data_IF_353018820787
#
_entry.id   IF_353018820787
#
_cell.length_a   1.000
_cell.length_b   1.000
_cell.length_c   1.000
_cell.angle_alpha   90.00
_cell.angle_beta   90.00
_cell.angle_gamma   90.00
#
_symmetry.space_group_name_H-M   'P 1'
#
loop_
_entity.id
_entity.type
_entity.pdbx_description
1 polymer ?
#
# COMPACT_ATOMS: atom_id res chain seq x y z
N UNK A 1 19.34 54.16 -9.13
CA UNK A 1 18.52 53.11 -10.13
C UNK A 1 18.11 52.19 -9.40
N UNK A 2 17.83 51.27 -8.87
CA UNK A 2 17.93 50.44 -8.53
C UNK A 2 16.75 48.93 -9.04
N UNK A 3 17.68 48.44 -10.08
CA UNK A 3 17.13 47.10 -11.00
C UNK A 3 16.11 46.74 -9.45
N UNK A 4 14.99 46.67 -9.54
CA UNK A 4 14.04 45.28 -8.72
C UNK A 4 14.38 44.11 -10.05
N UNK A 5 14.81 43.15 -9.59
CA UNK A 5 14.76 41.91 -10.10
C UNK A 5 13.57 41.69 -9.98
N UNK A 6 12.73 41.56 -10.85
CA UNK A 6 11.62 40.47 -11.13
C UNK A 6 11.63 39.17 -11.01
N UNK A 7 11.74 38.90 -9.80
CA UNK A 7 11.37 37.39 -9.03
C UNK A 7 10.12 36.56 -9.96
N UNK A 8 10.27 35.99 -11.26
CA UNK A 8 8.91 35.19 -11.63
C UNK A 8 8.50 34.08 -10.83
N UNK A 9 7.15 33.63 -10.77
CA UNK A 9 6.31 32.98 -9.84
C UNK A 9 7.41 32.37 -8.98
N UNK A 10 7.78 31.75 -8.00
CA UNK A 10 8.14 31.13 -7.80
C UNK A 10 8.02 29.60 -7.86
N UNK A 11 8.02 28.72 -8.20
CA UNK A 11 7.91 27.11 -7.87
C UNK A 11 7.53 26.31 -6.37
N UNK A 12 6.39 26.47 -5.94
CA UNK A 12 6.15 26.25 -4.96
C UNK A 12 7.23 24.85 -4.85
N UNK A 13 7.86 24.99 -3.55
CA UNK A 13 8.87 23.75 -3.28
C UNK A 13 8.18 22.62 -3.39
N UNK A 14 8.85 22.00 -4.44
CA UNK A 14 7.78 19.95 -4.19
C UNK A 14 8.76 19.46 -2.74
N UNK A 15 8.68 19.86 -1.99
CA UNK A 15 9.76 19.29 -0.75
C UNK A 15 8.78 19.08 0.39
N UNK A 16 8.90 17.66 0.89
CA UNK A 16 7.67 17.38 1.63
C UNK A 16 8.09 17.61 3.53
N UNK A 17 9.58 18.06 3.52
CA UNK A 17 10.17 18.41 4.54
C UNK A 17 9.35 19.80 5.31
N UNK A 18 9.53 20.79 3.87
CA UNK A 18 8.90 22.12 3.93
C UNK A 18 7.16 22.31 4.45
N UNK A 19 6.77 21.54 3.45
CA UNK A 19 5.44 21.91 3.41
C UNK A 19 4.51 21.01 3.41
N UNK A 20 3.72 21.35 4.83
CA UNK A 20 2.72 20.74 5.48
C UNK A 20 1.67 19.94 4.63
N UNK A 21 0.83 20.80 3.64
CA UNK A 21 -0.21 20.20 2.75
C UNK A 21 0.48 19.38 2.22
N UNK A 22 1.62 19.55 1.27
CA UNK A 22 2.00 18.24 0.40
C UNK A 22 2.37 17.36 1.26
N UNK A 23 3.13 17.46 2.44
CA UNK A 23 3.35 16.34 3.10
C UNK A 23 2.15 15.17 3.52
N UNK A 24 0.86 16.00 4.09
CA UNK A 24 0.15 15.39 4.56
C UNK A 24 -0.31 15.03 3.42
N UNK A 25 -0.73 15.38 2.11
CA UNK A 25 -1.28 14.90 1.10
C UNK A 25 -0.74 13.17 0.55
N UNK A 26 0.61 13.75 0.75
CA UNK A 26 1.32 12.39 -0.18
C UNK A 26 1.25 11.52 0.96
N UNK A 27 1.23 11.47 1.86
CA UNK A 27 1.30 10.34 3.48
C UNK A 27 -0.40 9.57 3.11
N UNK A 28 -1.33 10.41 2.40
CA UNK A 28 -2.77 10.17 2.44
C UNK A 28 -2.33 9.24 0.84
N UNK A 29 -1.75 10.05 0.14
CA UNK A 29 -1.86 9.39 -1.49
C UNK A 29 -1.09 8.04 -1.14
N UNK A 30 -0.47 7.93 -0.91
CA UNK A 30 0.95 6.62 -0.93
C UNK A 30 0.23 6.03 0.02
N UNK A 31 -0.59 5.64 1.12
CA UNK A 31 -1.55 4.37 2.05
C UNK A 31 -3.07 4.12 1.16
N UNK A 32 -3.34 5.50 0.32
CA UNK A 32 -4.33 5.30 -0.81
C UNK A 32 -3.80 4.02 -1.94
N UNK A 33 -2.25 4.82 -2.10
CA UNK A 33 -1.75 3.63 -3.04
C UNK A 33 -1.41 2.68 -2.71
N UNK A 34 -1.63 1.90 -1.23
CA UNK A 34 -1.04 0.94 -0.68
C UNK A 34 -2.68 0.33 -0.84
N UNK A 35 -3.43 1.11 -0.31
CA UNK A 35 -4.76 0.12 -0.40
C UNK A 35 -5.22 -0.39 -2.07
N UNK A 36 -4.51 0.26 -2.79
CA UNK A 36 -5.34 -0.47 -4.57
C UNK A 36 -4.77 -1.71 -4.40
N UNK A 37 -4.09 -2.65 -4.90
CA UNK A 37 -3.72 -3.86 -4.66
C UNK A 37 -4.48 -5.10 -3.29
N UNK A 38 -4.71 -4.49 -2.15
CA UNK A 38 -5.49 -4.34 -1.12
C UNK A 38 -7.12 -4.77 -1.84
N UNK A 39 -7.70 -3.79 -2.29
CA UNK A 39 -9.33 -3.88 -2.82
C UNK A 39 -8.92 -4.95 -3.82
N UNK A 40 -8.18 -5.36 -5.01
CA UNK A 40 -8.07 -6.14 -5.54
C UNK A 40 -7.78 -7.62 -5.33
N UNK A 41 -7.02 -7.91 -4.35
CA UNK A 41 -6.48 -9.01 -3.62
C UNK A 41 -7.62 -9.71 -2.55
N UNK A 42 -8.09 -8.49 -1.94
CA UNK A 42 -8.41 -9.22 -0.78
C UNK A 42 -10.36 -9.47 -1.15
N UNK A 43 -10.66 -8.30 -1.66
CA UNK A 43 -12.16 -8.36 -2.19
C UNK A 43 -12.42 -8.87 -3.41
N UNK A 44 -11.82 -8.50 -4.59
CA UNK A 44 -12.56 -8.41 -5.85
C UNK A 44 -12.35 -10.00 -6.77
N UNK A 45 -10.93 -10.58 -6.46
CA UNK A 45 -10.55 -11.48 -6.49
C UNK A 45 -11.49 -12.74 -5.79
N UNK A 46 -11.59 -12.76 -4.55
CA UNK A 46 -12.29 -13.55 -3.97
C UNK A 46 -13.58 -13.30 -4.27
N UNK A 47 -14.23 -12.32 -4.75
CA UNK A 47 -15.54 -12.43 -5.01
C UNK A 47 -15.89 -13.14 -6.60
N UNK A 48 -14.80 -12.83 -7.71
CA UNK A 48 -14.79 -13.33 -8.57
C UNK A 48 -15.06 -15.24 -9.14
N UNK A 49 -14.18 -15.32 -7.98
CA UNK A 49 -13.79 -16.79 -7.53
C UNK A 49 -15.16 -17.69 -6.94
N UNK A 50 -15.69 -16.59 -6.23
CA UNK A 50 -16.83 -17.10 -5.91
C UNK A 50 -18.02 -17.39 -6.73
N UNK A 51 -17.91 -16.42 -7.20
CA UNK A 51 -19.08 -15.79 -8.45
C UNK A 51 -19.29 -17.61 -9.62
N UNK A 52 -17.98 -17.43 -9.82
CA UNK A 52 -17.14 -18.22 -10.54
C UNK A 52 -17.33 -19.78 -9.99
N UNK A 53 -18.32 -20.40 -8.93
CA UNK A 53 -18.71 -21.36 -8.34
C UNK A 53 -17.19 -22.17 -7.82
N UNK A 54 -16.00 -21.47 -7.32
CA UNK A 54 -14.90 -21.76 -6.78
C UNK A 54 -15.05 -22.53 -5.61
N UNK A 55 -14.49 -23.34 -4.94
CA UNK A 55 -14.77 -23.66 -3.04
C UNK A 55 -14.09 -22.93 -2.37
N UNK A 56 -14.63 -22.92 -1.04
CA UNK A 56 -14.06 -21.96 0.15
C UNK A 56 -12.45 -22.31 0.19
N UNK A 57 -12.04 -24.01 0.10
CA UNK A 57 -10.90 -24.03 0.10
C UNK A 57 -9.79 -23.31 -1.11
N UNK A 58 -10.18 -22.65 -2.20
CA UNK A 58 -9.63 -22.55 -3.10
C UNK A 58 -9.45 -20.71 -3.37
N UNK A 59 -10.49 -20.38 -2.35
CA UNK A 59 -10.43 -18.94 -2.23
C UNK A 59 -9.51 -18.80 -1.17
N UNK A 60 -9.74 -19.32 -0.02
CA UNK A 60 -9.01 -19.24 1.31
C UNK A 60 -7.56 -19.53 0.73
N UNK A 61 -7.19 -20.61 -0.15
CA UNK A 61 -5.56 -20.72 -0.77
C UNK A 61 -4.97 -19.36 -1.20
N UNK A 62 -5.66 -18.64 -1.66
CA UNK A 62 -5.54 -17.25 -2.87
C UNK A 62 -5.40 -15.66 -1.64
N UNK A 63 -6.43 -16.23 -0.74
CA UNK A 63 -6.24 -15.59 0.40
C UNK A 63 -5.19 -15.82 1.61
N UNK A 64 -4.84 -16.68 1.25
CA UNK A 64 -3.82 -17.29 2.36
C UNK A 64 -2.43 -16.35 1.92
N UNK A 65 -2.29 -16.47 0.72
CA UNK A 65 -0.99 -16.17 -0.41
C UNK A 65 -1.08 -14.93 -0.11
N UNK A 66 -2.45 -14.17 -0.26
CA UNK A 66 -2.35 -12.49 0.35
C UNK A 66 -1.44 -11.87 1.22
N UNK A 67 -1.92 -12.78 2.11
CA UNK A 67 -1.59 -12.55 3.73
C UNK A 67 0.19 -12.73 4.17
N UNK A 68 0.63 -13.72 3.69
CA UNK A 68 2.02 -14.23 3.91
C UNK A 68 3.00 -13.27 3.79
N UNK A 69 3.22 -12.28 2.92
CA UNK A 69 4.41 -11.32 2.96
C UNK A 69 4.14 -10.27 4.32
N UNK A 70 2.86 -10.38 4.35
CA UNK A 70 3.12 -9.71 5.81
C UNK A 70 2.92 -9.49 6.84
N UNK A 71 3.22 -11.02 7.10
CA UNK A 71 4.28 -12.15 8.43
C UNK A 71 5.29 -11.36 8.49
N UNK A 72 6.07 -11.62 7.43
CA UNK A 72 7.69 -11.32 7.20
C UNK A 72 7.69 -9.98 6.81
N UNK A 73 6.66 -8.82 6.98
CA UNK A 73 7.48 -7.34 6.80
C UNK A 73 8.43 -6.83 6.97
N UNK A 74 8.86 -7.58 8.67
CA UNK A 74 9.99 -6.88 9.05
C UNK A 74 11.24 -7.32 8.42
N UNK A 75 11.82 -8.39 7.62
CA UNK A 75 12.81 -8.49 6.86
C UNK A 75 13.06 -6.90 6.07
N UNK A 76 11.74 -6.54 5.26
CA UNK A 76 11.35 -5.35 4.13
C UNK A 76 12.27 -4.12 5.45
N UNK A 77 11.51 -4.03 6.67
CA UNK A 77 12.44 -2.71 6.94
C UNK A 77 14.16 -2.97 7.30
N UNK A 78 14.19 -4.32 7.75
CA UNK A 78 16.23 -4.18 8.07
C UNK A 78 17.00 -4.01 6.57
N UNK A 79 16.59 -4.60 5.62
CA UNK A 79 16.96 -3.91 4.30
C UNK A 79 16.77 -2.69 4.04
N UNK A 80 15.93 -1.92 4.16
CA UNK A 80 15.56 -0.86 3.59
C UNK A 80 16.82 0.56 4.28
N UNK A 81 17.04 -0.55 5.92
CA UNK A 81 17.62 0.63 6.50
C UNK A 81 19.05 0.62 6.42
N UNK A 82 19.09 -0.56 5.88
CA UNK A 82 21.01 -1.01 5.27
C UNK A 82 20.98 -0.64 3.80
N UNK A 83 20.10 -0.74 2.78
CA UNK A 83 20.70 -0.80 1.72
C UNK A 83 19.60 0.57 1.49
N UNK A 84 19.91 1.46 0.73
CA UNK A 84 18.84 2.72 0.31
C UNK A 84 19.85 3.39 -0.43
N UNK A 85 19.68 4.53 -1.26
CA UNK A 85 20.10 5.22 -2.61
C UNK A 85 19.51 6.76 -1.62
N UNK A 86 20.87 7.06 -0.59
CA UNK A 86 20.37 8.50 0.12
C UNK A 86 20.36 9.55 -0.44
N UNK A 87 20.77 9.31 -1.37
CA UNK A 87 20.73 10.63 -2.71
C UNK A 87 19.60 10.75 -2.97
N UNK A 88 18.42 9.99 -2.94
CA UNK A 88 17.01 10.50 -3.13
C UNK A 88 16.51 10.23 -2.18
N UNK A 89 16.92 10.45 -0.77
CA UNK A 89 15.82 10.64 0.25
C UNK A 89 16.43 8.72 1.19
N UNK A 90 15.62 8.47 2.09
CA UNK A 90 16.28 7.23 2.46
C UNK A 90 14.92 6.07 2.11
N UNK A 91 13.47 6.66 1.99
CA UNK A 91 12.73 5.70 1.42
C UNK A 91 11.98 6.01 0.05
N UNK A 92 12.35 6.78 -0.23
CA UNK A 92 11.74 7.38 -2.22
C UNK A 92 11.95 6.09 -3.00
N UNK A 93 13.54 5.61 -2.97
CA UNK A 93 13.79 4.30 -3.79
C UNK A 93 12.90 3.29 -3.60
N UNK A 94 12.96 3.02 -2.45
CA UNK A 94 12.46 1.76 -1.99
C UNK A 94 10.97 1.50 -2.57
N UNK A 95 9.85 2.95 -2.02
CA UNK A 95 8.71 3.32 -2.68
C UNK A 95 8.24 3.39 -4.30
N UNK A 96 9.56 3.89 -4.48
CA UNK A 96 9.65 3.87 -6.13
C UNK A 96 9.32 2.42 -6.93
N UNK A 97 10.74 1.98 -6.16
CA UNK A 97 10.89 1.02 -6.78
C UNK A 97 9.77 -0.50 -6.84
N UNK A 98 9.06 -0.39 -5.60
CA UNK A 98 7.53 -1.47 -5.30
C UNK A 98 7.16 -1.08 -6.00
N UNK A 99 6.66 -0.14 -6.28
CA UNK A 99 5.18 0.31 -6.98
C UNK A 99 5.75 -0.04 -8.68
N UNK A 100 7.03 0.54 -9.51
CA UNK A 100 7.65 -0.18 -10.44
C UNK A 100 7.09 -1.81 -10.44
N UNK A 101 7.90 -2.86 -9.55
CA UNK A 101 7.42 -3.89 -9.56
C UNK A 101 5.97 -4.28 -9.46
N UNK A 102 5.35 -3.60 -8.44
CA UNK A 102 3.93 -3.99 -8.76
C UNK A 102 3.34 -4.05 -9.94
N UNK A 103 3.87 -2.36 -10.72
CA UNK A 103 2.66 -2.12 -12.33
C UNK A 103 3.09 -3.58 -12.99
N UNK A 104 4.79 -3.79 -12.73
CA UNK A 104 4.82 -4.66 -13.89
C UNK A 104 4.46 -6.17 -13.47
N UNK A 105 4.22 -6.65 -12.46
CA UNK A 105 3.31 -7.56 -12.31
C UNK A 105 2.46 -7.58 -12.52
N UNK A 106 1.26 -6.63 -12.51
CA UNK A 106 0.07 -6.30 -13.24
C UNK A 106 -0.27 -6.67 -14.16
N UNK A 107 0.48 -5.66 -15.08
CA UNK A 107 0.73 -5.76 -16.08
C UNK A 107 1.15 -7.47 -17.15
N UNK A 108 1.93 -7.76 -16.46
CA UNK A 108 2.47 -9.48 -17.02
C UNK A 108 0.63 -10.19 -16.12
N UNK A 109 0.21 -9.70 -15.28
CA UNK A 109 -0.64 -10.43 -15.17
C UNK A 109 -2.46 -10.45 -15.82
N UNK A 110 -2.26 -9.20 -16.37
CA UNK A 110 -3.24 -8.88 -17.13
C UNK A 110 -3.09 -9.46 -18.57
N UNK A 111 -1.88 -9.56 -19.26
CA UNK A 111 -1.24 -10.61 -20.19
C UNK A 111 -1.89 -11.97 -20.07
N UNK A 112 -1.34 -12.65 -18.66
CA UNK A 112 -1.47 -14.05 -18.76
C UNK A 112 -2.76 -14.16 -18.52
N UNK A 113 -3.72 -13.66 -18.32
CA UNK A 113 -5.18 -13.44 -17.99
C UNK A 113 -5.71 -14.64 -16.90
N UNK A 114 -4.82 -15.34 -15.84
CA UNK A 114 -5.48 -16.71 -15.41
C UNK A 114 -6.83 -16.35 -15.29
N UNK A 115 -7.54 -17.49 -15.23
CA UNK A 115 -9.02 -18.04 -15.12
C UNK A 115 -9.41 -18.06 -13.68
N UNK A 116 -10.11 -18.06 -13.10
CA UNK A 116 -11.10 -18.33 -12.03
C UNK A 116 -10.95 -19.87 -11.16
N UNK A 117 -10.42 -20.51 -12.28
CA UNK A 117 -10.26 -21.89 -11.66
C UNK A 117 -8.25 -22.12 -11.63
N UNK A 118 -7.65 -20.92 -12.32
CA UNK A 118 -6.24 -21.20 -11.82
C UNK A 118 -5.49 -20.72 -10.96
N UNK A 119 -5.92 -21.62 -9.60
CA UNK A 119 -6.11 -20.91 -8.18
C UNK A 119 -4.42 -21.00 -8.08
N UNK A 120 -3.39 -21.84 -8.44
CA UNK A 120 -2.18 -21.50 -8.01
C UNK A 120 -1.67 -20.50 -8.39
N UNK A 121 -2.03 -20.21 -9.64
CA UNK A 121 -1.57 -19.30 -10.46
C UNK A 121 -1.45 -17.88 -9.71
N UNK A 122 -3.11 -17.98 -9.28
CA UNK A 122 -3.96 -16.44 -8.80
C UNK A 122 -3.30 -16.02 -6.90
N UNK A 123 -3.15 -17.30 -6.95
CA UNK A 123 -2.00 -17.30 -5.70
C UNK A 123 -0.66 -16.85 -5.79
N UNK A 124 0.07 -17.24 -6.31
CA UNK A 124 1.44 -16.86 -7.08
C UNK A 124 1.39 -15.30 -7.19
N UNK A 125 0.16 -15.12 -8.04
CA UNK A 125 0.40 -13.79 -8.11
C UNK A 125 -0.15 -12.44 -7.50
N UNK A 126 -1.17 -13.09 -6.53
CA UNK A 126 -1.08 -12.85 -5.11
C UNK A 126 -0.13 -12.66 -3.97
N UNK A 127 0.68 -13.56 -3.80
CA UNK A 127 1.78 -13.62 -3.50
C UNK A 127 3.17 -12.51 -3.52
N UNK A 128 3.27 -12.67 -5.01
CA UNK A 128 4.04 -11.64 -5.19
C UNK A 128 4.06 -9.91 -5.80
N UNK A 129 2.63 -9.91 -6.25
CA UNK A 129 2.13 -8.42 -6.18
C UNK A 129 2.16 -7.55 -4.12
N UNK A 130 1.38 -8.56 -3.48
CA UNK A 130 1.44 -8.37 -2.17
C UNK A 130 3.26 -8.25 -1.40
N UNK A 131 3.73 -9.34 -2.16
CA UNK A 131 5.03 -8.55 -1.81
C UNK A 131 5.77 -7.66 -2.01
N UNK A 132 5.53 -7.04 -3.12
CA UNK A 132 5.72 -5.88 -3.70
C UNK A 132 5.23 -4.47 -2.95
N UNK A 133 3.53 -4.74 -2.29
CA UNK A 133 2.42 -3.89 -1.82
C UNK A 133 3.74 -4.02 -0.09
N UNK A 134 3.85 -5.00 0.51
CA UNK A 134 4.61 -5.00 1.74
C UNK A 134 6.10 -3.92 1.38
N UNK A 135 6.80 -4.01 1.09
CA UNK A 135 7.70 -3.56 0.81
C UNK A 135 7.44 -1.87 0.52
N UNK A 136 6.13 -1.39 -0.22
CA UNK A 136 6.00 0.05 -0.26
C UNK A 136 5.39 0.41 1.68
N UNK A 137 4.62 -0.26 1.83
CA UNK A 137 4.43 -0.54 3.25
C UNK A 137 5.20 0.16 4.46
N UNK A 138 6.07 -0.93 4.18
CA UNK A 138 7.43 -0.61 4.81
C UNK A 138 8.31 0.76 4.76
N UNK A 139 8.35 0.93 3.62
CA UNK A 139 9.12 1.93 2.64
C UNK A 139 8.18 3.46 3.04
N UNK A 140 6.74 3.41 3.32
CA UNK A 140 5.95 4.51 3.32
C UNK A 140 5.67 4.90 4.81
N UNK A 141 5.71 3.58 5.50
CA UNK A 141 5.67 3.60 7.34
C UNK A 141 7.12 4.77 7.82
N UNK A 142 8.29 4.26 7.50
CA UNK A 142 9.12 4.71 7.51
C UNK A 142 9.53 6.16 6.95
N UNK A 143 8.57 6.43 5.65
CA UNK A 143 8.42 8.17 5.30
C UNK A 143 8.01 9.23 6.36
N UNK A 144 7.12 8.55 7.23
CA UNK A 144 5.98 8.97 7.55
C UNK A 144 6.35 9.59 9.17
N UNK A 145 7.35 8.14 9.58
CA UNK A 145 8.09 8.85 10.78
C UNK A 145 9.43 9.40 10.57
N UNK A 146 10.16 9.72 9.37
CA UNK A 146 11.14 10.48 9.07
C UNK A 146 10.72 11.86 9.02
N UNK A 147 9.20 12.20 8.21
CA UNK A 147 9.01 13.43 8.10
C UNK A 147 7.79 14.53 8.41
N UNK A 148 7.59 13.52 9.56
CA UNK A 148 6.27 14.18 10.31
C UNK A 148 6.70 14.66 11.55
N UNK A 149 6.55 15.72 12.10
CA UNK A 149 6.78 16.85 13.57
C UNK A 149 5.92 16.36 13.98
N UNK A 150 5.92 16.43 15.40
CA UNK A 150 5.53 15.79 16.27
C UNK A 150 3.87 16.12 16.29
N UNK A 151 3.82 17.33 16.04
CA UNK A 151 2.29 18.15 16.24
C UNK A 151 1.52 17.66 14.96
N UNK A 152 2.30 17.09 14.37
CA UNK A 152 1.39 16.24 12.82
C UNK A 152 1.00 14.59 12.97
N UNK A 153 1.36 14.38 13.95
CA UNK A 153 1.74 12.88 13.70
C UNK A 153 0.20 11.99 13.71
N UNK A 154 -0.80 13.22 14.69
CA UNK A 154 -2.46 12.42 14.90
C UNK A 154 -2.59 12.96 13.36
N UNK A 155 -2.73 13.96 13.13
CA UNK A 155 -3.04 13.93 11.65
C UNK A 155 -3.15 12.77 10.38
N UNK A 156 -1.30 12.70 10.76
CA UNK A 156 -0.75 11.89 9.88
C UNK A 156 -1.21 10.59 10.14
N UNK A 157 -1.41 9.92 11.18
CA UNK A 157 -2.03 8.40 11.70
C UNK A 157 -3.33 8.10 11.01
N UNK A 158 -4.09 9.07 11.00
CA UNK A 158 -5.56 9.17 10.88
C UNK A 158 -5.66 9.03 9.22
N UNK A 159 -4.81 10.12 8.27
CA UNK A 159 -4.79 10.13 6.89
C UNK A 159 -4.00 8.91 6.34
N UNK A 160 -3.00 8.57 7.03
CA UNK A 160 -2.70 7.13 6.49
C UNK A 160 -3.75 6.33 6.87
N UNK A 161 -4.07 5.65 8.02
CA UNK A 161 -5.22 4.64 7.82
C UNK A 161 -6.93 4.72 7.45
N UNK A 162 -6.98 6.00 7.23
CA UNK A 162 -8.36 6.41 6.25
C UNK A 162 -7.89 6.08 5.01
N UNK A 163 -6.56 6.89 4.22
CA UNK A 163 -6.17 6.80 2.92
C UNK A 163 -6.10 5.14 2.27
N UNK A 164 -5.66 4.58 3.33
CA UNK A 164 -5.44 3.08 3.32
C UNK A 164 -7.01 2.24 2.71
N UNK A 165 -7.79 2.78 3.90
CA UNK A 165 -9.27 2.13 3.66
C UNK A 165 -10.33 2.64 1.95
N UNK A 166 -9.48 4.16 1.89
CA UNK A 166 -10.30 4.93 0.72
C UNK A 166 -9.43 4.45 -0.01
N UNK A 167 -8.54 3.77 -0.30
CA UNK A 167 -7.47 2.95 -1.51
C UNK A 167 -8.22 1.44 -2.18
N UNK A 168 -8.44 1.18 -0.72
CA UNK A 168 -9.23 -0.43 -1.15
C UNK A 168 -10.52 -0.30 -1.46
N UNK A 169 -11.50 0.98 -0.93
CA UNK A 169 -13.19 0.95 -1.22
C UNK A 169 -12.78 1.65 -2.84
N UNK A 170 -12.17 2.64 -3.55
CA UNK A 170 -11.86 2.86 -4.81
C UNK A 170 -11.67 1.68 -5.67
N UNK A 171 -10.44 0.68 -5.26
CA UNK A 171 -10.02 -0.55 -6.48
C UNK A 171 -10.87 -1.42 -6.04
N UNK A 172 -11.71 -1.96 -5.02
CA UNK A 172 -12.93 -3.15 -4.98
C UNK A 172 -13.70 -2.87 -5.71
N UNK A 173 -14.06 -1.64 -5.78
CA UNK A 173 -15.47 -0.73 -6.77
C UNK A 173 -14.88 -0.93 -7.91
N UNK A 174 -13.59 0.04 -8.23
CA UNK A 174 -13.25 -0.15 -9.68
C UNK A 174 -13.08 -2.04 -10.46
N UNK A 175 -12.09 -2.24 -9.69
CA UNK A 175 -11.60 -3.65 -10.47
C UNK A 175 -13.10 -4.89 -10.11
N UNK A 176 -13.60 -4.64 -8.92
CA UNK A 176 -15.09 -5.54 -9.63
C UNK A 176 -15.92 -5.01 -10.63
N UNK A 177 -16.05 -4.05 -10.79
CA UNK A 177 -16.92 -3.77 -11.96
C UNK A 177 -15.63 -3.76 -13.23
N UNK A 178 -15.10 -3.71 -13.20
CA UNK A 178 -13.36 -4.47 -14.63
C UNK A 178 -13.88 -5.41 -14.83
N UNK A 179 -13.90 -6.39 -13.70
CA UNK A 179 -13.78 -7.80 -13.52
C UNK A 179 -15.46 -8.12 -14.40
N UNK A 180 -16.57 -7.58 -13.64
CA UNK A 180 -17.81 -7.99 -14.36
C UNK A 180 -17.97 -7.65 -15.98
N UNK A 181 -17.64 -6.29 -16.65
CA UNK A 181 -18.13 -5.89 -17.28
C UNK A 181 -17.31 -6.29 -18.86
N UNK A 182 -15.49 -6.63 -18.10
CA UNK A 182 -14.52 -6.85 -19.27
C UNK A 182 -13.48 -7.91 -18.85
N UNK A 183 -13.88 -8.92 -17.57
CA UNK A 183 -12.99 -9.67 -17.23
C UNK A 183 -11.77 -9.06 -16.00
N UNK A 184 -11.07 -10.39 -15.79
CA UNK A 184 -9.81 -10.36 -15.03
C UNK A 184 -9.08 -9.45 -15.28
N UNK A 185 -8.44 -9.29 -16.93
CA UNK A 185 -7.34 -8.83 -17.32
C UNK A 185 -7.75 -7.58 -16.97
N UNK A 186 -8.94 -6.33 -17.15
CA UNK A 186 -9.10 -5.65 -16.95
C UNK A 186 -9.11 -4.51 -15.78
N UNK A 187 -9.22 -5.82 -14.55
CA UNK A 187 -9.22 -5.18 -13.25
C UNK A 187 -7.67 -4.91 -13.22
N UNK A 188 -6.77 -5.65 -13.52
CA UNK A 188 -5.37 -6.02 -13.24
C UNK A 188 -4.55 -4.76 -14.47
N UNK A 189 -5.08 -4.08 -15.74
CA UNK A 189 -4.99 -3.23 -15.76
C UNK A 189 -5.34 -2.04 -15.32
N UNK A 190 -6.78 -1.58 -14.51
CA UNK A 190 -6.82 -0.52 -13.41
C UNK A 190 -6.70 -0.36 -12.19
N UNK A 191 -6.13 -1.49 -12.09
CA UNK A 191 -5.15 -1.46 -10.50
C UNK A 191 -3.55 -1.35 -11.03
N UNK A 192 -2.85 -1.46 -12.23
CA UNK A 192 -1.40 -0.89 -12.42
C UNK A 192 -1.95 0.10 -12.98
N UNK A 193 -2.99 1.02 -13.55
CA UNK A 193 -2.88 2.39 -13.77
C UNK A 193 -3.31 3.51 -12.48
N UNK A 194 -4.17 3.13 -11.42
CA UNK A 194 -4.19 3.61 -10.00
C UNK A 194 -2.87 4.04 -9.36
N UNK A 195 -1.78 2.74 -9.85
CA UNK A 195 -0.71 2.91 -8.76
C UNK A 195 0.15 3.45 -9.72
N UNK A 196 0.47 3.19 -10.87
CA UNK A 196 0.75 4.36 -11.80
C UNK A 196 0.86 6.05 -11.22
N UNK A 197 -0.39 6.13 -11.41
CA UNK A 197 -0.74 7.59 -10.75
C UNK A 197 -0.49 7.93 -9.67
N UNK A 198 -0.16 7.27 -8.51
CA UNK A 198 0.92 7.37 -7.28
C UNK A 198 2.07 7.36 -7.25
N UNK A 199 2.74 6.29 -8.30
CA UNK A 199 4.16 6.46 -8.45
C UNK A 199 4.46 7.77 -9.34
N UNK A 200 4.03 8.70 -10.42
CA UNK A 200 4.32 9.76 -10.84
C UNK A 200 4.19 10.67 -9.52
N UNK A 201 3.12 10.46 -9.12
CA UNK A 201 3.61 11.77 -7.73
C UNK A 201 4.65 11.49 -6.66
N UNK A 202 4.61 10.25 -6.70
CA UNK A 202 6.40 9.98 -5.86
C UNK A 202 7.19 10.28 -6.74
N UNK A 203 7.22 10.22 -7.78
CA UNK A 203 8.55 10.72 -8.89
C UNK A 203 8.92 12.20 -8.68
N UNK A 204 7.72 13.39 -8.57
CA UNK A 204 7.16 14.43 -8.74
C UNK A 204 7.78 15.08 -7.22
N UNK A 205 7.35 14.32 -5.72
CA UNK A 205 7.82 14.96 -5.19
C UNK A 205 9.19 14.64 -4.40
N UNK A 206 9.73 15.60 -3.45
CA UNK A 206 11.37 14.92 -3.08
C UNK A 206 11.21 15.42 -1.10
N UNK A 207 11.59 14.25 -0.23
CA UNK A 207 11.62 14.28 0.94
C UNK A 207 12.27 15.93 1.39
N UNK A 208 13.63 16.40 0.61
CA UNK A 208 14.35 17.20 0.99
C UNK A 208 14.95 17.98 0.29
N UNK A 209 15.28 19.12 0.61
CA UNK A 209 15.80 20.15 -0.61
C UNK A 209 17.78 19.71 -1.33
N UNK A 210 17.36 19.50 -2.03
CA UNK A 210 19.18 19.25 -2.67
C UNK A 210 19.27 17.51 -2.57
N UNK A 211 18.08 16.50 -2.82
CA UNK A 211 17.93 15.68 -3.10
C UNK A 211 17.54 15.47 -4.42
N UNK A 212 18.12 14.36 -5.39
CA UNK A 212 17.83 13.64 -6.40
C UNK A 212 16.61 13.23 -6.62
N UNK A 213 15.81 13.43 -7.84
CA UNK A 213 14.46 13.26 -7.72
C UNK A 213 14.85 11.53 -8.29
N UNK A 214 15.43 11.24 -9.01
CA UNK A 214 15.94 10.51 -10.02
C UNK A 214 17.35 9.40 -9.54
N UNK A 215 17.49 8.10 -9.75
CA UNK A 215 19.49 7.81 -9.49
C UNK A 215 19.78 8.38 -10.43
N UNK A 216 19.54 8.92 -11.81
CA UNK A 216 20.57 9.43 -12.90
C UNK A 216 20.54 11.09 -12.63
N UNK A 217 19.78 12.09 -11.84
CA UNK A 217 19.41 12.67 -11.49
C UNK A 217 20.44 14.12 -10.53
N UNK A 218 20.77 15.14 -10.89
CA UNK A 218 21.73 15.70 -9.86
C UNK A 218 20.83 15.76 -8.78
N UNK A 219 21.14 15.73 -7.59
CA UNK A 219 21.95 16.11 -6.10
C UNK A 219 22.47 15.24 -5.98
N UNK A 220 22.45 15.50 -3.95
CA UNK A 220 23.40 15.28 -3.01
C UNK A 220 22.65 14.56 -1.55
N UNK A 221 23.09 13.53 -0.90
CA UNK A 221 22.27 12.28 -0.06
C UNK A 221 22.65 13.89 1.21
N UNK A 222 21.47 13.99 1.97
CA UNK A 222 21.25 14.88 3.37
C UNK A 222 22.03 14.67 4.49
N UNK A 223 22.40 15.52 4.87
CA UNK A 223 23.41 14.90 6.44
C UNK A 223 22.13 13.82 7.05
N UNK A 224 21.12 14.23 7.46
CA UNK A 224 20.20 13.45 8.30
C UNK A 224 20.12 12.12 7.82
N UNK A 225 20.03 12.08 6.77
CA UNK A 225 20.20 10.89 6.28
C UNK A 225 20.84 9.83 6.12
N UNK A 226 22.37 10.32 6.12
CA UNK A 226 23.63 9.63 6.59
C UNK A 226 23.68 9.48 8.05
N UNK A 227 23.57 10.52 8.55
CA UNK A 227 23.29 10.15 10.16
C UNK A 227 22.32 8.81 10.67
N UNK A 228 21.31 8.89 10.29
CA UNK A 228 20.17 7.90 10.18
C UNK A 228 20.02 6.88 9.65
N UNK A 229 21.07 6.33 9.08
CA UNK A 229 21.73 5.05 8.00
C UNK A 229 22.04 3.75 9.50
N UNK A 230 21.46 2.95 9.42
CA UNK A 230 22.00 1.51 10.60
C UNK A 230 23.32 0.90 9.56
N UNK A 231 24.21 1.43 10.82
CA UNK A 231 25.45 0.69 10.32
C UNK A 231 25.53 -1.12 10.31
N UNK A 232 24.45 -1.65 11.08
CA UNK A 232 24.27 -2.77 10.84
C UNK A 232 23.26 -3.30 12.15
N UNK A 233 22.39 -4.29 11.13
CA UNK A 233 20.99 -4.70 11.04
C UNK A 233 20.80 -5.51 12.32
N UNK A 234 21.62 -6.61 12.67
CA UNK A 234 21.46 -7.49 14.09
C UNK A 234 21.10 -7.36 15.21
N UNK A 235 21.68 -6.08 15.19
CA UNK A 235 21.51 -5.24 16.82
C UNK A 235 19.68 -5.11 16.35
N UNK A 236 18.85 -4.33 15.87
CA UNK A 236 17.81 -3.65 15.31
C UNK A 236 17.11 -5.22 14.82
N UNK A 237 17.78 -6.09 14.47
CA UNK A 237 16.78 -7.31 14.69
C UNK A 237 16.58 -8.22 15.72
N UNK A 238 17.18 -8.47 17.06
CA UNK A 238 17.92 -8.89 18.22
C UNK A 238 16.57 -7.81 19.11
N UNK A 239 16.83 -6.27 18.94
CA UNK A 239 15.80 -5.17 19.22
C UNK A 239 14.11 -5.90 19.01
N UNK A 240 13.95 -6.39 17.71
CA UNK A 240 12.82 -6.14 17.71
C UNK A 240 12.03 -7.39 17.94
N UNK A 241 13.02 -8.76 18.29
CA UNK A 241 12.30 -10.16 18.37
C UNK A 241 12.09 -9.67 19.96
N UNK A 242 13.86 -9.28 20.72
CA UNK A 242 13.24 -8.98 22.19
C UNK A 242 11.77 -8.30 22.29
N UNK A 243 11.54 -7.05 21.81
CA UNK A 243 10.38 -6.49 22.30
C UNK A 243 8.94 -7.30 21.63
N UNK A 244 8.76 -8.20 20.16
CA UNK A 244 8.23 -8.66 20.27
C UNK A 244 7.55 -9.69 21.00
N UNK A 245 8.21 -10.44 21.68
CA UNK A 245 8.22 -11.82 22.84
C UNK A 245 8.79 -10.88 24.07
N UNK A 246 8.17 -9.32 24.22
CA UNK A 246 8.14 -9.25 25.47
C UNK A 246 6.30 -9.75 26.43
N UNK A 247 6.47 -9.71 27.12
CA UNK A 247 5.14 -10.16 28.34
C UNK A 247 4.32 -9.09 28.04
N UNK A 248 4.32 -7.63 27.54
CA UNK A 248 3.55 -6.76 27.17
C UNK A 248 2.77 -7.57 25.66
N UNK A 249 3.73 -7.75 24.94
CA UNK A 249 3.62 -7.42 23.55
C UNK A 249 2.82 -9.30 23.63
N UNK A 250 3.10 -9.67 23.98
CA UNK A 250 2.30 -11.24 24.02
C UNK A 250 1.06 -11.06 24.95
N UNK A 251 1.00 -10.26 25.54
CA UNK A 251 -0.52 -10.44 25.93
C UNK A 251 -1.66 -9.68 25.00
N UNK A 252 -1.14 -8.71 24.29
CA UNK A 252 -1.95 -8.42 23.02
C UNK A 252 -2.47 -9.24 21.84
N UNK A 253 -0.98 -10.47 21.88
CA UNK A 253 -1.25 -11.39 20.76
C UNK A 253 -2.97 -11.71 20.70
N UNK A 254 -3.34 -12.79 21.77
CA UNK A 254 -4.95 -13.21 21.52
C UNK A 254 -5.92 -12.37 20.47
N UNK A 255 -5.97 -10.83 20.80
CA UNK A 255 -6.93 -10.08 20.45
C UNK A 255 -6.35 -9.70 18.77
N UNK A 256 -5.17 -9.77 18.47
CA UNK A 256 -4.21 -9.58 17.27
C UNK A 256 -4.32 -10.87 16.34
N UNK A 257 -4.81 -12.18 16.71
CA UNK A 257 -5.02 -13.44 16.11
C UNK A 257 -6.57 -13.53 16.24
N UNK A 258 -7.34 -12.82 16.74
CA UNK A 258 -8.72 -13.21 16.51
C UNK A 258 -9.05 -12.00 15.46
N UNK A 259 -8.60 -10.71 15.58
CA UNK A 259 -8.90 -9.86 14.27
C UNK A 259 -9.06 -10.18 13.30
N UNK A 260 -7.78 -10.79 13.33
CA UNK A 260 -6.85 -11.51 11.97
C UNK A 260 -7.91 -12.61 11.51
N UNK A 261 -7.80 -13.72 12.18
CA UNK A 261 -9.20 -14.36 11.90
C UNK A 261 -10.14 -14.30 11.23
N UNK A 262 -10.91 -12.87 12.08
CA UNK A 262 -12.40 -12.99 12.20
C UNK A 262 -11.76 -11.81 10.63
N UNK A 263 -11.24 -11.13 10.32
CA UNK A 263 -11.29 -10.72 8.71
C UNK A 263 -10.97 -11.64 7.86
N UNK A 264 -9.67 -12.28 8.05
CA UNK A 264 -9.72 -13.85 7.26
C UNK A 264 -10.95 -14.70 6.70
N UNK A 265 -11.87 -14.77 7.88
CA UNK A 265 -13.08 -15.47 7.66
C UNK A 265 -14.06 -14.90 6.74
N UNK A 266 -14.22 -13.71 6.96
CA UNK A 266 -15.44 -12.69 6.85
C UNK A 266 -14.76 -12.30 4.92
N UNK A 267 -13.63 -12.16 4.87
CA UNK A 267 -13.07 -12.59 3.24
C UNK A 267 -13.71 -13.66 2.31
N UNK A 268 -13.75 -14.66 2.58
CA UNK A 268 -14.22 -15.96 2.26
C UNK A 268 -15.51 -16.09 2.15
N UNK A 269 -16.22 -15.99 3.59
CA UNK A 269 -17.30 -16.39 3.96
C UNK A 269 -18.43 -15.19 3.09
N UNK A 270 -18.71 -13.97 3.13
CA UNK A 270 -18.67 -12.72 2.65
C UNK A 270 -19.69 -12.96 1.22
N UNK A 271 -18.19 -13.09 0.03
CA UNK A 271 -18.67 -13.24 -0.98
C UNK A 271 -19.41 -15.12 -1.35
N UNK A 272 -18.95 -15.71 -0.68
CA UNK A 272 -19.69 -16.64 -0.41
C UNK A 272 -21.16 -17.33 -0.41
N UNK A 273 -21.35 -16.64 0.75
CA UNK A 273 -22.87 -16.29 1.24
C UNK A 273 -23.60 -15.26 0.38
N UNK A 274 -23.34 -14.85 0.00
CA UNK A 274 -23.71 -13.36 -1.19
C UNK A 274 -24.12 -13.96 -2.53
N UNK A 275 -22.96 -14.79 -2.75
CA UNK A 275 -22.95 -15.70 -4.19
C UNK A 275 -23.99 -16.60 -4.46
N UNK A 276 -24.02 -17.30 -3.36
CA UNK A 276 -24.36 -18.94 -3.03
C UNK A 276 -25.90 -18.97 -2.48
N UNK A 277 -26.26 -18.13 -1.90
CA UNK A 277 -27.95 -17.56 -1.31
C UNK A 277 -28.42 -16.17 -1.97
N UNK A 278 -28.19 -15.08 -2.36
CA UNK A 278 -28.29 -14.13 -3.10
C UNK A 278 -28.44 -13.81 -4.55
N UNK A 279 -27.64 -14.73 -4.86
CA UNK A 279 -27.21 -14.86 -6.77
C UNK A 279 -26.39 -13.26 -7.08
N UNK A 280 -25.63 -12.60 -5.71
CA UNK A 280 -24.93 -11.73 -6.11
C UNK A 280 -24.03 -11.73 -7.62
N UNK A 281 -23.74 -10.77 -8.33
CA UNK A 281 -22.28 -10.68 -9.69
C UNK A 281 -21.26 -9.97 -8.48
N UNK A 282 -20.38 -10.05 -9.48
CA UNK A 282 -19.31 -9.18 -8.85
C UNK A 282 -18.70 -7.57 -8.70
N UNK A 283 -19.60 -6.89 -9.37
CA UNK A 283 -20.01 -5.84 -9.30
C UNK A 283 -21.22 -5.02 -7.91
N UNK A 284 -21.90 -5.89 -7.92
CA UNK A 284 -22.09 -6.11 -6.81
C UNK A 284 -21.45 -5.80 -5.03
N UNK A 285 -20.89 -6.93 -4.91
CA UNK A 285 -19.80 -6.84 -4.08
C UNK A 285 -18.73 -5.99 -4.48
N UNK A 286 -18.34 -5.61 -4.89
CA UNK A 286 -17.38 -4.22 -5.41
C UNK A 286 -18.11 -3.06 -5.00
N UNK A 287 -19.11 -3.14 -5.21
CA UNK A 287 -19.96 -1.55 -4.87
C UNK A 287 -20.37 -1.90 -3.31
N UNK A 288 -20.47 -2.38 -2.77
CA UNK A 288 -21.11 -2.62 -1.11
C UNK A 288 -19.55 -2.34 -0.80
N UNK A 289 -18.67 -3.42 -0.92
CA UNK A 289 -17.14 -3.29 -0.13
C UNK A 289 -16.31 -1.85 -0.41
N UNK A 290 -16.35 -1.23 -1.63
CA UNK A 290 -16.47 0.00 -1.81
C UNK A 290 -17.40 0.81 -0.84
N UNK A 291 -18.26 0.64 -0.79
CA UNK A 291 -19.27 2.14 -0.33
C UNK A 291 -18.84 1.65 0.88
N UNK A 292 -18.86 0.50 1.93
CA UNK A 292 -18.70 0.05 3.49
C UNK A 292 -17.11 1.11 3.35
N UNK A 293 -15.89 0.65 2.99
CA UNK A 293 -14.81 0.91 2.97
C UNK A 293 -14.79 2.53 3.18
N UNK A 294 -15.05 3.07 1.65
CA UNK A 294 -15.16 4.46 1.57
C UNK A 294 -15.73 5.16 2.76
N UNK A 295 -16.84 4.64 3.35
CA UNK A 295 -17.42 4.85 4.79
C UNK A 295 -16.84 4.93 6.02
N UNK A 296 -16.23 3.96 6.36
CA UNK A 296 -15.10 3.50 7.18
C UNK A 296 -13.94 4.82 7.25
N UNK A 297 -13.69 4.70 6.26
CA UNK A 297 -12.02 5.10 5.51
C UNK A 297 -12.71 7.15 5.95
N UNK A 298 -13.41 7.75 5.74
CA UNK A 298 -13.88 9.64 5.87
C UNK A 298 -14.20 9.21 7.02
N UNK A 299 -14.87 7.96 7.72
CA UNK A 299 -14.71 7.97 9.45
C UNK A 299 -13.53 8.16 10.25
N UNK A 300 -13.16 7.08 9.59
CA UNK A 300 -11.43 7.48 10.29
C UNK A 300 -10.23 8.68 10.42
N UNK A 301 -10.75 9.26 8.94
CA UNK A 301 -9.93 10.22 8.80
C UNK A 301 -11.07 12.14 10.08
N UNK A 302 -12.03 11.73 9.84
CA UNK A 302 -13.09 12.97 10.42
C UNK A 302 -12.71 13.03 12.58
N UNK A 303 -12.51 11.26 12.75
CA UNK A 303 -12.53 11.25 14.27
C UNK A 303 -11.04 10.99 14.51
N UNK A 304 -9.91 11.06 13.68
CA UNK A 304 -8.50 10.80 14.50
C UNK A 304 -7.57 11.59 14.35
N UNK A 305 -8.01 12.89 13.32
CA UNK A 305 -7.38 14.14 13.01
C UNK A 305 -8.58 15.41 14.23
#
# INVERSE_FOLDING_TARGET
MESASLAGPSSQPVFLAENRNLRLFTIFLLYAGQGIPLGLFDFTIPAWMAVSGASARDIAFVVAMTGIPWSFKFIAGFMMDRYTLLAMGRRRIWIIGAQIVMIALLAIFAIISPGPRDVLILGLVALAVNTATVFQDVAVDGLTVDILPEEERSMGGALASGGQVIGIAVSAGLTGTMVYAFGASAAYIACALLVVLVTVHVIWVRERVGERRLPWSRGEAQQVNILAQADHWLPLLKGALRNTFSRQSLSYFPILVSVGLTYGICLIAVPMIATGETGWAEDQLGSLNGTAQLVAGVATIAIGG
#
